data_IF_800782251202
#
_entry.id   IF_800782251202
#
_cell.length_a   1.000
_cell.length_b   1.000
_cell.length_c   1.000
_cell.angle_alpha   90.00
_cell.angle_beta   90.00
_cell.angle_gamma   90.00
#
_symmetry.space_group_name_H-M   'P 1'
#
loop_
_entity.id
_entity.type
_entity.pdbx_description
1 polymer ?
#
# COMPACT_ATOMS: atom_id res chain seq x y z
N UNK A 1 -96.17 -9.46 -36.56
CA UNK A 1 -95.32 -10.32 -35.93
C UNK A 1 -93.90 -10.36 -35.65
N UNK A 2 -93.15 -9.98 -34.97
CA UNK A 2 -91.72 -9.13 -34.68
C UNK A 2 -90.98 -10.66 -34.70
N UNK A 3 -89.70 -10.27 -35.17
CA UNK A 3 -88.51 -10.97 -34.59
C UNK A 3 -87.28 -10.27 -34.73
N UNK A 4 -86.55 -10.24 -33.51
CA UNK A 4 -85.47 -9.21 -33.14
C UNK A 4 -84.33 -10.27 -33.74
N UNK A 5 -83.54 -9.33 -34.79
CA UNK A 5 -81.74 -9.72 -34.94
C UNK A 5 -80.84 -8.94 -34.07
N UNK A 6 -80.03 -9.26 -32.71
CA UNK A 6 -79.17 -9.24 -32.29
C UNK A 6 -77.87 -9.11 -32.77
N UNK A 7 -77.16 -8.22 -33.54
CA UNK A 7 -76.05 -7.87 -33.93
C UNK A 7 -75.06 -8.08 -32.87
N UNK A 8 -74.16 -9.25 -32.71
CA UNK A 8 -73.20 -9.18 -32.00
C UNK A 8 -71.93 -8.34 -32.59
N UNK A 9 -71.36 -6.91 -31.94
CA UNK A 9 -69.88 -6.59 -32.13
C UNK A 9 -69.27 -7.53 -31.45
N UNK A 10 -68.13 -7.53 -32.19
CA UNK A 10 -66.92 -8.08 -31.93
C UNK A 10 -65.52 -7.02 -31.58
N UNK A 11 -65.19 -6.66 -30.15
CA UNK A 11 -64.73 -6.01 -29.92
C UNK A 11 -62.93 -6.62 -29.84
N UNK A 12 -62.00 -6.09 -30.87
CA UNK A 12 -60.67 -6.54 -31.00
C UNK A 12 -60.08 -5.56 -29.53
N UNK A 13 -59.72 -6.87 -28.50
CA UNK A 13 -58.85 -5.95 -27.69
C UNK A 13 -57.15 -6.13 -28.23
N UNK A 14 -56.46 -4.92 -28.67
CA UNK A 14 -55.61 -4.80 -29.45
C UNK A 14 -54.58 -5.20 -27.72
N UNK A 15 -53.59 -6.34 -27.52
CA UNK A 15 -52.76 -6.15 -26.53
C UNK A 15 -51.26 -5.74 -27.26
N UNK A 16 -51.21 -4.22 -26.31
CA UNK A 16 -49.75 -3.87 -26.26
C UNK A 16 -48.98 -4.72 -25.58
N UNK A 17 -47.74 -4.86 -25.63
CA UNK A 17 -46.93 -5.78 -25.57
C UNK A 17 -45.79 -4.66 -24.98
N UNK A 18 -45.92 -4.50 -23.59
CA UNK A 18 -44.80 -3.90 -23.38
C UNK A 18 -43.60 -4.01 -22.81
N UNK A 19 -42.80 -4.06 -23.93
CA UNK A 19 -40.93 -4.29 -23.63
C UNK A 19 -40.65 -3.59 -22.14
N UNK A 20 -40.93 -4.61 -21.38
CA UNK A 20 -39.83 -3.99 -20.02
C UNK A 20 -38.34 -4.07 -20.71
N UNK A 21 -37.30 -3.60 -20.57
CA UNK A 21 -36.19 -3.41 -20.33
C UNK A 21 -36.06 -3.61 -19.21
N UNK A 22 -35.44 -4.63 -18.77
CA UNK A 22 -34.69 -5.11 -17.82
C UNK A 22 -33.51 -4.92 -17.98
N UNK A 23 -32.95 -3.59 -17.24
CA UNK A 23 -31.69 -3.13 -17.23
C UNK A 23 -31.20 -4.00 -16.08
N UNK A 24 -30.60 -5.06 -16.11
CA UNK A 24 -29.83 -5.79 -15.45
C UNK A 24 -28.77 -4.75 -14.08
N UNK A 25 -29.05 -4.17 -13.64
CA UNK A 25 -28.89 -3.73 -12.69
C UNK A 25 -28.33 -4.94 -11.50
N UNK A 26 -27.25 -5.34 -12.07
CA UNK A 26 -26.48 -6.12 -11.01
C UNK A 26 -26.46 -5.43 -9.81
N UNK A 27 -27.47 -5.87 -8.59
CA UNK A 27 -27.74 -5.97 -7.35
C UNK A 27 -26.54 -6.19 -6.91
N UNK A 28 -25.91 -5.62 -6.21
CA UNK A 28 -24.97 -6.11 -4.96
C UNK A 28 -25.38 -6.67 -4.13
N UNK A 29 -25.65 -8.45 -3.51
CA UNK A 29 -25.89 -9.18 -2.27
C UNK A 29 -25.19 -8.30 -1.43
N UNK A 30 -25.75 -8.03 -0.30
CA UNK A 30 -24.88 -7.59 0.71
C UNK A 30 -24.86 -9.23 1.80
N UNK A 31 -24.07 -9.22 2.84
CA UNK A 31 -24.53 -10.20 3.45
C UNK A 31 -25.13 -9.95 4.51
N UNK A 32 -25.99 -11.21 4.98
CA UNK A 32 -27.18 -10.90 6.15
C UNK A 32 -26.47 -10.32 7.12
N UNK A 33 -27.34 -8.90 7.80
CA UNK A 33 -26.77 -8.37 9.02
C UNK A 33 -25.99 -7.18 8.63
N UNK A 34 -25.38 -6.77 7.68
CA UNK A 34 -25.10 -5.42 7.57
C UNK A 34 -25.90 -4.45 7.69
N UNK A 35 -25.57 -3.57 8.28
CA UNK A 35 -25.73 -2.29 8.67
C UNK A 35 -26.50 -1.08 7.97
N UNK A 36 -27.82 -0.94 7.87
CA UNK A 36 -27.71 0.65 6.96
C UNK A 36 -28.62 -0.16 5.96
N UNK A 37 -28.96 1.24 5.13
CA UNK A 37 -28.96 0.94 3.70
C UNK A 37 -28.15 1.14 2.68
N UNK A 38 -28.37 0.17 1.79
CA UNK A 38 -26.95 0.32 0.31
C UNK A 38 -26.69 1.68 -0.23
N UNK A 39 -28.28 2.46 -0.27
CA UNK A 39 -28.32 3.23 -0.83
C UNK A 39 -28.95 4.64 -0.56
N UNK A 40 -28.69 4.24 0.29
CA UNK A 40 -28.90 5.71 1.41
C UNK A 40 -27.52 6.28 2.59
N UNK A 41 -27.72 7.20 3.21
CA UNK A 41 -26.93 8.12 4.27
C UNK A 41 -25.89 9.23 3.98
N UNK A 42 -25.73 9.54 4.80
CA UNK A 42 -23.90 10.09 5.10
C UNK A 42 -23.13 9.72 5.74
N UNK A 43 -21.67 9.32 5.12
CA UNK A 43 -20.90 8.56 5.70
C UNK A 43 -19.44 9.96 6.11
N UNK A 44 -19.12 9.36 7.31
CA UNK A 44 -17.26 10.00 7.81
C UNK A 44 -16.54 9.09 6.46
N UNK A 45 -15.38 9.75 5.81
CA UNK A 45 -14.84 8.89 5.39
C UNK A 45 -13.22 9.77 5.46
N UNK A 46 -12.44 9.39 6.16
CA UNK A 46 -10.90 9.55 6.84
C UNK A 46 -10.01 8.98 5.84
N UNK A 47 -9.56 10.10 5.41
CA UNK A 47 -8.29 9.57 4.55
C UNK A 47 -6.86 10.44 5.42
N UNK A 48 -5.87 8.93 5.72
CA UNK A 48 -5.01 8.77 6.58
C UNK A 48 -3.62 9.62 6.02
N UNK A 49 -3.70 10.05 4.32
CA UNK A 49 -2.33 10.24 4.00
C UNK A 49 -2.76 11.45 3.18
N UNK A 50 -3.73 12.59 3.71
CA UNK A 50 -4.29 13.65 3.19
C UNK A 50 -2.91 14.81 2.42
N UNK A 51 -3.24 15.69 1.25
CA UNK A 51 -2.09 16.10 0.75
C UNK A 51 -2.57 16.60 -0.48
N UNK A 52 -1.90 17.84 -0.50
CA UNK A 52 -2.38 18.88 -1.96
C UNK A 52 -2.12 17.73 -3.33
N UNK A 53 -1.56 16.79 -3.29
CA UNK A 53 -1.32 16.10 -4.92
C UNK A 53 -2.30 14.52 -4.54
N UNK A 54 -3.09 14.43 -3.39
CA UNK A 54 -3.84 13.22 -3.36
C UNK A 54 -5.35 13.60 -2.71
N UNK A 55 -5.19 14.77 -2.12
CA UNK A 55 -6.62 15.41 -1.77
C UNK A 55 -8.01 15.09 -2.91
N UNK A 56 -7.52 16.18 -4.38
CA UNK A 56 -8.15 16.21 -4.95
C UNK A 56 -8.66 15.09 -5.81
N UNK A 57 -7.67 14.22 -5.90
CA UNK A 57 -7.94 13.01 -6.42
C UNK A 57 -9.14 11.78 -5.42
N UNK A 58 -9.54 11.82 -4.53
CA UNK A 58 -10.46 11.36 -3.65
C UNK A 58 -11.67 12.28 -3.90
N UNK A 59 -11.43 13.30 -3.51
CA UNK A 59 -12.83 14.77 -4.02
C UNK A 59 -13.30 14.32 -5.61
N UNK A 60 -12.56 13.98 -6.51
CA UNK A 60 -13.28 13.71 -7.80
C UNK A 60 -13.74 12.51 -7.48
N UNK A 61 -13.31 11.09 -6.95
CA UNK A 61 -13.64 10.07 -6.83
C UNK A 61 -15.01 9.76 -6.17
N UNK A 62 -15.25 10.91 -5.12
CA UNK A 62 -16.03 11.26 -4.20
C UNK A 62 -16.94 11.57 -5.12
N UNK A 63 -17.43 12.63 -5.94
CA UNK A 63 -17.99 13.51 -6.78
C UNK A 63 -18.55 12.43 -7.71
N UNK A 64 -17.61 11.44 -8.14
CA UNK A 64 -18.52 10.35 -9.20
C UNK A 64 -18.97 9.35 -8.75
N UNK A 65 -18.85 9.01 -7.56
CA UNK A 65 -19.70 8.14 -6.70
C UNK A 65 -21.01 8.70 -6.03
N UNK A 66 -20.74 10.08 -5.96
CA UNK A 66 -22.36 10.74 -5.25
C UNK A 66 -23.35 11.05 -6.60
N UNK A 67 -22.85 11.56 -7.84
CA UNK A 67 -23.28 11.31 -8.78
C UNK A 67 -24.16 10.12 -9.28
N UNK A 68 -23.28 8.91 -9.04
CA UNK A 68 -24.27 7.78 -9.52
C UNK A 68 -24.68 6.82 -8.10
N UNK A 69 -24.82 7.63 -6.94
CA UNK A 69 -25.54 7.51 -6.04
C UNK A 69 -26.61 8.44 -5.39
N UNK A 70 -27.21 8.88 -5.53
CA UNK A 70 -27.67 10.36 -5.50
C UNK A 70 -28.44 10.09 -3.59
N UNK A 71 -28.80 9.19 -3.15
CA UNK A 71 -28.88 8.76 -1.86
C UNK A 71 -27.53 8.73 -0.61
N UNK A 72 -26.68 8.63 -1.19
CA UNK A 72 -25.04 8.49 -0.39
C UNK A 72 -24.47 10.18 -0.33
N UNK A 73 -24.51 10.45 0.31
CA UNK A 73 -23.81 11.80 0.77
C UNK A 73 -21.82 11.07 1.82
N UNK A 74 -20.80 11.43 0.90
CA UNK A 74 -19.60 11.35 1.96
C UNK A 74 -18.69 12.45 2.22
N UNK A 75 -18.66 12.41 3.81
CA UNK A 75 -18.29 13.28 4.23
C UNK A 75 -16.53 13.47 4.27
N UNK A 76 -15.87 13.38 3.64
CA UNK A 76 -14.37 13.76 3.48
C UNK A 76 -13.81 14.32 4.48
N UNK A 77 -12.53 13.71 5.44
CA UNK A 77 -11.69 14.06 6.28
C UNK A 77 -10.48 13.73 6.00
N UNK A 78 -9.34 14.37 5.65
CA UNK A 78 -8.14 14.14 5.64
C UNK A 78 -7.50 14.79 6.50
N UNK A 79 -6.90 13.76 6.86
CA UNK A 79 -5.66 13.46 7.89
C UNK A 79 -4.22 13.33 7.23
N UNK A 80 -3.31 14.41 8.26
CA UNK A 80 -1.66 14.20 8.01
C UNK A 80 -1.22 12.64 8.36
N UNK A 81 -0.07 12.47 7.55
CA UNK A 81 0.29 10.71 8.14
C UNK A 81 1.05 10.88 9.02
N UNK A 82 1.28 11.59 9.56
CA UNK A 82 2.21 11.61 11.04
C UNK A 82 1.27 11.61 12.26
N UNK A 83 -0.25 12.42 11.78
CA UNK A 83 -0.75 12.23 13.00
C UNK A 83 -2.49 11.29 12.87
N UNK A 84 -1.80 11.04 12.38
CA UNK A 84 -3.65 10.03 11.41
C UNK A 84 -3.76 8.83 12.38
N UNK A 85 -2.72 7.85 12.58
CA UNK A 85 -2.85 6.98 13.90
C UNK A 85 -3.57 7.18 15.37
N UNK A 86 -2.78 8.53 16.02
CA UNK A 86 -3.06 8.90 16.64
C UNK A 86 -4.50 9.27 17.20
N UNK A 87 -5.53 10.34 15.72
CA UNK A 87 -6.70 10.59 15.41
C UNK A 87 -7.15 9.54 15.83
N UNK A 88 -7.29 8.44 14.98
CA UNK A 88 -8.21 7.22 14.86
C UNK A 88 -8.22 6.49 16.48
N UNK A 89 -6.79 6.36 16.98
CA UNK A 89 -7.29 5.77 18.62
C UNK A 89 -7.88 6.86 19.28
N UNK A 90 -7.74 8.04 19.60
CA UNK A 90 -8.68 9.08 19.63
C UNK A 90 -9.73 9.04 19.85
N UNK A 91 -10.22 8.80 18.55
CA UNK A 91 -11.95 8.92 18.07
C UNK A 91 -12.55 7.62 18.62
N UNK A 92 -11.80 6.17 18.27
CA UNK A 92 -12.36 5.29 18.94
C UNK A 92 -12.50 4.87 19.80
N UNK A 93 -11.62 5.40 21.07
CA UNK A 93 -11.83 5.60 22.64
C UNK A 93 -12.85 6.55 22.58
N UNK A 94 -12.80 7.60 22.00
CA UNK A 94 -14.54 8.48 22.31
C UNK A 94 -15.37 8.11 21.76
N UNK A 95 -15.55 6.66 21.11
CA UNK A 95 -17.00 6.50 20.51
C UNK A 95 -16.99 7.62 19.10
N UNK A 96 -16.57 8.06 18.75
CA UNK A 96 -16.67 8.68 17.26
C UNK A 96 -15.47 8.53 16.42
N UNK A 97 -15.54 7.27 15.86
CA UNK A 97 -14.97 6.94 15.08
C UNK A 97 -15.10 7.17 13.71
N UNK A 98 -14.75 7.13 12.23
CA UNK A 98 -15.43 7.37 11.33
C UNK A 98 -16.59 6.37 10.71
N UNK A 99 -17.44 6.28 9.69
CA UNK A 99 -18.11 4.93 8.88
C UNK A 99 -16.85 4.20 8.36
N UNK A 100 -15.99 4.68 7.51
CA UNK A 100 -15.26 3.99 7.10
C UNK A 100 -13.95 4.99 7.26
N UNK A 101 -12.41 4.12 6.51
CA UNK A 101 -11.55 5.03 6.72
C UNK A 101 -10.20 4.15 5.38
N UNK A 102 -8.97 4.71 5.65
CA UNK A 102 -8.06 4.25 5.36
C UNK A 102 -6.86 4.06 6.38
N UNK A 103 -6.59 3.08 6.21
CA UNK A 103 -5.68 2.64 7.62
C UNK A 103 -4.05 1.79 6.86
N UNK A 104 -3.15 1.96 7.23
CA UNK A 104 -2.27 1.15 6.94
C UNK A 104 -2.42 0.10 7.29
N UNK A 105 -1.90 -1.42 6.75
CA UNK A 105 -2.08 -3.00 7.68
C UNK A 105 -0.68 -2.86 8.94
N UNK A 106 0.15 -2.05 9.13
CA UNK A 106 0.49 -2.00 10.56
C UNK A 106 -0.07 -1.38 11.35
N UNK A 107 -1.79 -0.99 11.20
CA UNK A 107 -2.49 -0.40 11.90
C UNK A 107 -3.67 -1.25 12.16
N UNK A 108 -3.75 -2.23 10.85
CA UNK A 108 -5.44 -2.99 10.98
C UNK A 108 -5.05 -4.18 11.85
N UNK A 109 -4.01 -4.63 12.47
CA UNK A 109 -3.89 -6.02 13.26
C UNK A 109 -4.45 -5.08 14.80
N UNK A 110 -3.94 -4.13 15.29
CA UNK A 110 -4.24 -2.99 16.23
C UNK A 110 -5.57 -2.98 16.59
N UNK A 111 -6.71 -2.53 15.46
CA UNK A 111 -7.80 -2.16 15.22
C UNK A 111 -8.51 -4.05 15.75
N UNK A 112 -7.76 -4.94 14.92
CA UNK A 112 -8.85 -5.90 15.05
C UNK A 112 -8.55 -6.25 16.51
N UNK A 113 -7.67 -5.90 16.80
CA UNK A 113 -7.51 -6.61 18.42
C UNK A 113 -8.69 -5.90 19.24
N UNK A 114 -8.96 -4.27 18.88
CA UNK A 114 -9.54 -3.32 19.61
C UNK A 114 -11.09 -3.88 19.56
N UNK A 115 -11.54 -4.80 18.32
CA UNK A 115 -12.90 -5.10 17.99
C UNK A 115 -13.01 -3.81 17.41
N UNK A 116 -12.62 -2.78 16.55
CA UNK A 116 -13.19 -1.75 16.29
C UNK A 116 -13.65 -1.80 14.63
N UNK A 117 -12.74 -2.96 14.27
CA UNK A 117 -13.99 -2.96 12.59
C UNK A 117 -14.40 -4.01 12.35
N UNK A 118 -14.72 -4.18 11.08
CA UNK A 118 -15.74 -5.38 10.41
C UNK A 118 -14.77 -6.18 10.04
N UNK A 119 -15.13 -7.60 9.89
CA UNK A 119 -14.87 -7.88 8.62
C UNK A 119 -15.51 -8.16 7.63
N UNK A 120 -14.86 -8.03 6.43
CA UNK A 120 -15.05 -7.66 4.85
C UNK A 120 -15.47 -9.26 3.92
N UNK A 121 -15.24 -10.39 4.68
CA UNK A 121 -15.18 -11.59 3.43
C UNK A 121 -16.21 -11.79 3.39
N UNK A 122 -17.57 -12.17 4.08
CA UNK A 122 -18.86 -12.02 3.42
C UNK A 122 -19.39 -11.13 2.43
N UNK A 123 -19.06 -9.38 2.66
CA UNK A 123 -19.00 -8.37 1.42
C UNK A 123 -18.51 -8.50 0.06
N UNK A 124 -17.51 -8.78 0.49
CA UNK A 124 -16.18 -9.97 -0.76
C UNK A 124 -16.88 -11.07 -1.37
N UNK A 125 -16.90 -12.02 -0.69
CA UNK A 125 -17.75 -13.22 -0.99
C UNK A 125 -18.93 -12.83 -2.24
N UNK A 126 -19.77 -11.51 -1.48
CA UNK A 126 -20.55 -11.05 -2.39
C UNK A 126 -21.05 -10.15 -3.45
N UNK A 127 -19.68 -9.88 -4.14
CA UNK A 127 -18.82 -8.89 -4.39
C UNK A 127 -18.89 -9.23 -5.98
N UNK A 128 -19.13 -8.56 -7.28
CA UNK A 128 -19.19 -8.96 -8.45
C UNK A 128 -17.91 -8.83 -9.04
N UNK A 129 -17.12 -7.99 -8.04
CA UNK A 129 -15.95 -7.57 -8.94
C UNK A 129 -14.88 -8.76 -7.75
N UNK A 130 -15.47 -9.96 -7.28
CA UNK A 130 -14.50 -10.70 -6.44
C UNK A 130 -13.36 -11.15 -7.17
N UNK A 131 -13.47 -11.30 -8.36
CA UNK A 131 -12.71 -12.53 -8.97
C UNK A 131 -11.78 -11.33 -9.92
N UNK A 132 -12.17 -9.98 -9.64
CA UNK A 132 -10.93 -9.03 -10.31
C UNK A 132 -9.65 -8.32 -9.44
N UNK A 133 -9.83 -9.02 -8.16
CA UNK A 133 -8.63 -7.99 -6.82
C UNK A 133 -7.65 -9.84 -7.40
N UNK A 134 -6.11 -9.39 -7.28
CA UNK A 134 -5.31 -9.72 -7.42
C UNK A 134 -5.16 -10.87 -5.81
N UNK A 135 -5.56 -12.29 -6.06
CA UNK A 135 -5.25 -13.45 -4.78
C UNK A 135 -3.78 -13.40 -4.22
N UNK A 136 -2.79 -12.64 -4.24
CA UNK A 136 -1.63 -12.28 -3.54
C UNK A 136 -1.47 -11.49 -2.89
N UNK A 137 -2.40 -10.25 -3.13
CA UNK A 137 -2.29 -9.00 -2.28
C UNK A 137 -3.50 -9.38 -1.54
N UNK A 138 -4.36 -9.74 -1.81
CA UNK A 138 -6.09 -10.16 -0.74
C UNK A 138 -5.49 -10.83 0.39
N UNK A 139 -4.45 -12.52 -0.08
CA UNK A 139 -3.98 -12.93 0.76
C UNK A 139 -3.32 -12.05 2.15
N UNK A 140 -2.58 -11.34 1.21
CA UNK A 140 -1.12 -10.62 2.01
C UNK A 140 -2.36 -9.61 3.62
N UNK A 141 -2.98 -9.04 2.44
CA UNK A 141 -3.94 -8.06 3.56
C UNK A 141 -4.67 -9.32 4.40
N UNK A 142 -5.38 -10.15 4.37
CA UNK A 142 -5.47 -11.23 5.36
C UNK A 142 -4.52 -11.22 6.24
N UNK A 143 -3.54 -11.82 5.83
CA UNK A 143 -2.35 -11.87 7.10
C UNK A 143 -1.96 -10.90 7.65
N UNK A 144 -2.09 -9.93 7.02
CA UNK A 144 -1.78 -8.45 7.52
C UNK A 144 -2.92 -8.30 9.04
N UNK A 145 -3.98 -8.65 9.41
CA UNK A 145 -5.31 -8.97 9.73
C UNK A 145 -4.88 -9.70 11.50
N UNK A 146 -3.93 -10.45 10.53
CA UNK A 146 -3.96 -11.52 11.82
C UNK A 146 -4.34 -12.82 11.09
N UNK A 147 -4.28 -13.07 9.62
CA UNK A 147 -4.28 -14.35 9.69
C UNK A 147 -6.09 -15.01 9.19
N UNK A 148 -7.02 -15.03 9.33
CA UNK A 148 -7.94 -15.32 9.90
C UNK A 148 -9.29 -14.82 8.68
N UNK A 149 -9.45 -13.51 8.69
CA UNK A 149 -10.39 -12.69 8.02
C UNK A 149 -9.74 -11.64 6.95
N UNK A 150 -10.09 -10.76 6.56
CA UNK A 150 -10.22 -9.66 5.44
C UNK A 150 -11.05 -8.35 6.62
N UNK A 151 -9.90 -7.99 6.95
CA UNK A 151 -10.55 -6.88 7.98
C UNK A 151 -10.25 -5.39 6.97
N UNK A 152 -9.29 -5.09 6.09
CA UNK A 152 -9.48 -4.13 5.27
C UNK A 152 -8.74 -4.48 3.69
N UNK A 153 -9.84 -3.89 2.75
CA UNK A 153 -9.94 -4.32 1.16
C UNK A 153 -8.31 -3.39 0.84
N UNK A 154 -7.59 -3.78 0.49
CA UNK A 154 -6.25 -3.00 -0.41
C UNK A 154 -6.60 -2.59 -1.13
N UNK A 155 -6.30 -1.01 -1.75
CA UNK A 155 -6.65 -0.56 -3.61
C UNK A 155 -5.43 -0.23 -3.81
N UNK A 156 -4.42 -0.41 -3.46
CA UNK A 156 -2.89 -0.35 -4.10
C UNK A 156 -1.78 -1.16 -3.44
N UNK A 157 -1.10 -1.68 -4.41
CA UNK A 157 0.46 -2.62 -4.07
C UNK A 157 0.88 -1.25 -4.26
N UNK A 158 2.46 -1.40 -3.37
CA UNK A 158 3.53 -0.34 -3.54
C UNK A 158 4.82 -1.37 -3.34
N UNK A 159 5.27 -1.46 -3.99
CA UNK A 159 6.91 -2.16 -3.68
C UNK A 159 8.17 -1.65 -4.13
N UNK A 160 8.71 -1.79 -2.93
CA UNK A 160 10.18 -1.17 -2.87
C UNK A 160 10.97 -1.00 -4.58
N UNK A 161 11.36 -0.11 -4.37
CA UNK A 161 11.72 0.48 -6.06
C UNK A 161 13.16 1.21 -6.06
N UNK A 162 14.06 1.07 -6.80
CA UNK A 162 15.44 1.86 -6.69
C UNK A 162 14.74 2.90 -7.85
N UNK A 163 14.38 4.07 -7.66
CA UNK A 163 14.81 5.35 -8.61
C UNK A 163 15.93 5.74 -8.79
N UNK A 164 16.50 5.81 -9.75
CA UNK A 164 17.90 6.88 -10.43
C UNK A 164 17.99 7.54 -11.70
N UNK A 165 18.86 8.13 -11.31
CA UNK A 165 19.18 9.25 -12.35
C UNK A 165 19.25 8.98 -13.57
N UNK A 166 19.10 8.27 -14.75
CA UNK A 166 18.80 8.26 -16.12
C UNK A 166 20.14 9.09 -16.39
N UNK A 167 20.01 10.73 -16.53
CA UNK A 167 20.97 11.27 -17.10
C UNK A 167 21.94 11.45 -16.28
N UNK A 168 22.29 10.70 -15.17
CA UNK A 168 23.29 10.97 -14.70
C UNK A 168 24.42 9.20 -15.01
N UNK A 169 23.49 7.86 -14.80
CA UNK A 169 23.76 6.78 -15.11
C UNK A 169 24.27 6.72 -16.76
N UNK A 170 23.64 7.48 -17.72
CA UNK A 170 23.96 7.96 -19.26
C UNK A 170 25.43 8.89 -19.25
N UNK A 171 25.72 9.99 -18.48
CA UNK A 171 26.63 10.63 -18.48
C UNK A 171 27.96 9.73 -17.94
N UNK A 172 27.99 8.97 -16.76
CA UNK A 172 28.73 7.63 -16.51
C UNK A 172 28.89 6.53 -17.29
N UNK A 173 27.91 6.31 -18.19
CA UNK A 173 27.68 5.02 -19.14
C UNK A 173 27.82 3.90 -18.22
N UNK A 174 27.08 4.05 -17.34
CA UNK A 174 26.59 3.14 -16.32
C UNK A 174 25.34 2.44 -16.78
N UNK A 175 25.07 1.44 -17.15
CA UNK A 175 23.63 0.86 -16.64
C UNK A 175 22.71 0.38 -15.50
N UNK A 176 21.72 0.70 -15.05
CA UNK A 176 20.65 0.50 -14.07
C UNK A 176 21.19 -1.05 -13.68
N UNK A 177 21.00 -0.97 -11.87
CA UNK A 177 22.12 -2.31 -11.22
C UNK A 177 21.00 -3.58 -11.11
N UNK A 178 21.42 -4.42 -11.65
CA UNK A 178 20.77 -5.62 -11.68
C UNK A 178 20.69 -6.66 -10.51
N UNK A 179 22.43 -6.19 -10.12
CA UNK A 179 22.87 -7.02 -8.55
C UNK A 179 23.03 -5.95 -7.43
N UNK A 180 23.47 -6.63 -6.44
CA UNK A 180 23.72 -5.53 -5.29
C UNK A 180 25.05 -5.07 -5.27
N UNK A 181 26.08 -5.64 -5.96
CA UNK A 181 27.45 -5.26 -6.11
C UNK A 181 27.50 -4.19 -7.05
N UNK A 182 26.68 -4.27 -8.43
CA UNK A 182 26.82 -3.30 -9.11
C UNK A 182 25.93 -2.03 -8.68
N UNK A 183 24.41 -2.23 -7.39
CA UNK A 183 24.33 -0.97 -6.84
C UNK A 183 25.37 -0.41 -6.08
N UNK A 184 26.31 -1.26 -5.11
CA UNK A 184 27.34 -0.18 -4.70
C UNK A 184 28.10 0.13 -5.55
N UNK A 185 28.92 -0.64 -6.03
CA UNK A 185 29.76 -0.25 -7.39
C UNK A 185 29.30 1.55 -8.28
N UNK A 186 28.02 1.17 -8.37
CA UNK A 186 27.26 2.60 -8.96
C UNK A 186 27.12 3.90 -7.87
N UNK A 187 26.95 3.41 -6.83
CA UNK A 187 26.91 4.42 -5.74
C UNK A 187 28.23 5.21 -5.57
N UNK A 188 29.49 3.95 -5.43
CA UNK A 188 30.70 5.12 -5.16
C UNK A 188 31.00 5.97 -6.70
N UNK A 189 31.04 5.57 -7.75
CA UNK A 189 31.21 6.04 -8.83
C UNK A 189 30.41 6.95 -9.14
N UNK A 190 29.32 7.40 -8.72
CA UNK A 190 28.43 8.50 -8.99
C UNK A 190 28.29 9.17 -7.42
N UNK A 191 29.28 9.42 -6.73
CA UNK A 191 29.73 10.24 -5.67
C UNK A 191 31.07 10.94 -5.79
N UNK A 192 30.35 12.26 -6.24
CA UNK A 192 31.17 13.27 -6.42
C UNK A 192 31.16 14.46 -5.59
N UNK A 193 31.65 14.20 -4.13
CA UNK A 193 31.80 15.25 -3.14
C UNK A 193 32.09 16.57 -3.11
N UNK A 194 33.13 16.94 -4.04
CA UNK A 194 33.52 18.12 -4.30
C UNK A 194 32.79 19.41 -5.13
N UNK A 195 31.74 18.03 -5.86
CA UNK A 195 30.73 18.93 -6.48
C UNK A 195 29.01 18.89 -5.71
N UNK A 196 29.00 18.20 -4.50
CA UNK A 196 28.02 18.14 -3.65
C UNK A 196 26.77 17.03 -4.16
N UNK A 197 27.25 15.70 -4.81
CA UNK A 197 27.24 14.96 -5.56
C UNK A 197 27.24 13.79 -4.98
N UNK A 198 26.15 12.68 -4.51
CA UNK A 198 25.98 11.88 -3.90
C UNK A 198 25.27 10.37 -4.69
N UNK A 199 25.79 9.19 -4.59
CA UNK A 199 25.33 8.22 -5.35
C UNK A 199 24.23 7.62 -4.38
N UNK A 200 23.66 7.58 -3.71
CA UNK A 200 22.85 7.23 -3.08
C UNK A 200 22.36 8.21 -1.49
N UNK A 201 21.08 8.14 -1.54
CA UNK A 201 20.28 8.49 -0.29
C UNK A 201 19.93 7.21 0.60
N UNK A 202 20.31 7.89 1.83
CA UNK A 202 19.56 6.61 2.78
C UNK A 202 18.75 7.37 3.94
N UNK A 203 17.99 6.65 4.62
CA UNK A 203 16.63 7.19 4.68
C UNK A 203 16.87 6.68 6.49
N UNK A 204 17.28 7.95 7.16
CA UNK A 204 18.24 8.03 8.53
C UNK A 204 16.98 8.46 9.64
N UNK A 205 16.00 8.99 9.35
CA UNK A 205 14.70 9.69 10.08
C UNK A 205 13.54 8.99 9.81
N UNK A 206 12.40 9.62 9.99
CA UNK A 206 11.33 8.69 10.06
C UNK A 206 10.69 7.88 9.27
N UNK A 207 10.71 6.88 9.62
CA UNK A 207 9.53 5.67 8.64
C UNK A 207 11.01 4.77 8.32
N UNK A 208 12.43 5.07 8.43
CA UNK A 208 13.72 4.61 8.06
C UNK A 208 14.11 3.43 8.01
N UNK A 209 12.91 2.05 9.22
CA UNK A 209 13.54 0.67 9.20
C UNK A 209 12.43 -0.23 8.31
N UNK A 210 11.54 0.31 7.46
CA UNK A 210 11.29 -0.43 6.71
C UNK A 210 12.04 -0.26 5.18
N UNK A 211 12.79 0.50 4.48
CA UNK A 211 13.58 0.54 4.21
C UNK A 211 14.54 -0.41 4.23
N UNK A 212 15.16 -0.30 5.07
CA UNK A 212 16.09 -0.63 5.80
C UNK A 212 15.74 -2.46 5.75
N UNK A 213 14.36 -2.74 6.46
CA UNK A 213 14.63 -4.25 6.33
C UNK A 213 14.11 -4.70 4.54
N UNK A 214 13.22 -3.88 4.20
CA UNK A 214 13.19 -4.14 2.60
C UNK A 214 14.30 -4.60 2.11
N UNK A 215 15.81 -3.68 2.47
CA UNK A 215 17.31 -3.75 1.57
C UNK A 215 17.85 -5.21 2.55
N UNK A 216 17.59 -5.59 3.87
CA UNK A 216 18.03 -6.35 4.19
C UNK A 216 17.83 -8.09 3.79
N UNK A 217 16.35 -7.65 3.45
CA UNK A 217 15.65 -8.95 2.66
C UNK A 217 16.06 -9.34 1.63
N UNK A 218 16.12 -8.11 0.68
CA UNK A 218 16.43 -7.93 -0.76
C UNK A 218 17.60 -8.82 -0.73
N UNK A 219 18.97 -8.19 0.01
CA UNK A 219 20.09 -8.27 -0.10
C UNK A 219 20.40 -10.06 0.31
N UNK A 220 20.19 -10.74 1.30
CA UNK A 220 20.01 -11.89 1.62
C UNK A 220 19.11 -13.25 1.01
N UNK A 221 18.08 -12.51 0.09
CA UNK A 221 17.11 -13.91 -0.21
C UNK A 221 16.63 -14.63 1.15
N UNK A 222 16.64 -13.77 2.33
CA UNK A 222 15.35 -14.44 3.53
C UNK A 222 14.24 -14.20 2.92
N UNK A 223 13.33 -15.73 4.07
CA UNK A 223 12.34 -15.66 2.90
C UNK A 223 10.76 -15.10 3.99
N UNK A 224 11.44 -14.81 5.05
CA UNK A 224 10.68 -14.90 6.29
C UNK A 224 11.10 -14.20 7.78
N UNK A 225 10.12 -13.19 8.36
CA UNK A 225 10.73 -13.05 9.69
C UNK A 225 11.14 -13.75 10.75
N UNK A 226 10.58 -14.79 10.58
CA UNK A 226 10.56 -16.30 11.86
C UNK A 226 10.90 -17.40 11.25
N UNK A 227 11.80 -17.66 11.66
CA UNK A 227 12.22 -19.02 11.83
C UNK A 227 11.27 -20.06 12.96
N UNK A 228 10.32 -21.02 12.94
CA UNK A 228 9.27 -20.97 13.97
C UNK A 228 9.19 -19.81 15.07
N UNK A 229 9.91 -19.42 16.56
CA UNK A 229 9.65 -18.86 17.52
C UNK A 229 10.71 -17.20 17.12
N UNK A 230 11.87 -17.64 16.12
CA UNK A 230 13.02 -16.70 16.44
C UNK A 230 13.26 -16.08 15.41
N UNK A 231 13.17 -14.65 15.55
CA UNK A 231 13.25 -13.73 14.57
C UNK A 231 14.34 -14.32 13.41
N UNK A 232 14.44 -13.83 12.22
CA UNK A 232 15.55 -13.95 11.29
C UNK A 232 16.24 -12.65 11.10
N UNK A 233 16.05 -11.15 11.66
CA UNK A 233 16.62 -10.23 11.31
C UNK A 233 18.41 -9.96 11.81
N UNK A 234 18.58 -10.84 12.56
CA UNK A 234 19.95 -11.30 13.04
C UNK A 234 20.73 -12.40 12.74
N UNK A 235 20.25 -13.12 12.11
CA UNK A 235 21.29 -13.92 11.28
C UNK A 235 22.60 -13.34 10.37
N UNK A 236 23.43 -13.83 10.48
CA UNK A 236 24.72 -13.17 9.82
C UNK A 236 24.56 -12.82 8.65
N UNK A 237 24.08 -13.09 7.88
CA UNK A 237 24.03 -12.56 6.36
C UNK A 237 23.22 -11.78 7.26
N UNK A 238 22.43 -11.06 7.71
CA UNK A 238 21.52 -9.72 7.66
C UNK A 238 21.69 -8.94 8.47
N UNK A 239 23.15 -9.16 9.45
CA UNK A 239 24.03 -8.79 10.26
C UNK A 239 25.09 -7.57 8.62
N UNK A 240 25.38 -8.84 8.28
CA UNK A 240 26.22 -8.01 7.16
C UNK A 240 25.53 -7.00 6.41
N UNK A 241 24.30 -7.59 5.82
CA UNK A 241 23.18 -6.75 4.96
C UNK A 241 23.36 -5.26 5.55
N UNK A 242 22.85 -5.33 6.67
CA UNK A 242 23.29 -3.86 7.35
C UNK A 242 24.73 -2.96 7.39
N UNK A 243 25.47 -3.77 8.02
CA UNK A 243 26.98 -3.15 8.06
C UNK A 243 27.09 -2.40 6.69
N UNK A 244 26.94 -3.29 5.57
CA UNK A 244 27.64 -3.04 3.93
C UNK A 244 26.55 -1.93 3.55
N UNK A 245 24.89 -1.85 3.96
CA UNK A 245 24.12 -0.56 3.90
C UNK A 245 24.48 0.70 4.93
N UNK A 246 25.26 0.30 5.88
CA UNK A 246 25.20 1.30 6.93
C UNK A 246 26.61 2.06 6.62
N UNK A 247 27.55 1.51 5.49
CA UNK A 247 28.89 1.73 5.34
C UNK A 247 28.90 2.77 4.53
N UNK A 248 27.76 3.48 3.55
CA UNK A 248 27.31 4.08 2.83
C UNK A 248 27.03 5.22 3.42
N UNK A 249 26.86 5.50 4.37
CA UNK A 249 26.49 6.87 5.21
C UNK A 249 27.68 7.68 5.03
N UNK A 250 27.48 9.01 4.90
CA UNK A 250 28.60 9.79 4.78
C UNK A 250 29.90 9.35 3.74
N UNK A 251 29.65 8.52 3.30
CA UNK A 251 30.76 8.66 2.09
C UNK A 251 30.05 8.38 0.78
N UNK A 252 28.71 7.38 0.34
CA UNK A 252 28.12 7.85 -0.94
C UNK A 252 26.91 8.49 -0.82
N UNK A 253 26.82 9.03 0.61
CA UNK A 253 25.51 10.18 0.97
C UNK A 253 25.38 11.02 1.95
N UNK A 254 24.82 11.89 1.78
CA UNK A 254 24.68 12.94 2.34
C UNK A 254 24.70 12.73 4.15
N UNK A 255 25.41 13.62 4.77
CA UNK A 255 25.71 13.18 5.98
C UNK A 255 24.28 14.00 6.66
N UNK A 256 23.59 14.93 5.67
CA UNK A 256 22.17 14.79 6.50
C UNK A 256 21.39 14.02 6.79
N UNK A 257 21.41 12.53 5.83
CA UNK A 257 20.53 11.45 6.08
C UNK A 257 20.26 10.73 7.39
N UNK A 258 21.35 10.94 8.24
CA UNK A 258 20.82 10.20 9.31
C UNK A 258 19.67 10.82 10.07
N UNK A 259 18.95 12.18 9.70
CA UNK A 259 17.69 12.71 10.10
C UNK A 259 16.96 13.26 9.11
N UNK A 260 16.85 12.57 7.81
CA UNK A 260 16.28 12.96 7.00
C UNK A 260 15.44 11.92 6.76
N UNK A 261 14.00 12.06 6.27
CA UNK A 261 12.79 11.43 6.37
C UNK A 261 12.25 11.73 4.94
N UNK A 262 11.35 10.81 4.61
CA UNK A 262 10.96 10.97 3.10
C UNK A 262 10.77 11.96 2.77
N UNK A 263 9.90 13.54 2.47
CA UNK A 263 10.33 14.09 2.18
C UNK A 263 11.63 15.14 1.84
N UNK A 264 12.09 14.92 2.43
CA UNK A 264 14.13 15.55 2.67
C UNK A 264 15.00 14.91 1.26
N UNK A 265 14.65 13.24 1.21
CA UNK A 265 14.95 12.36 0.07
C UNK A 265 14.56 13.17 -0.94
N UNK A 266 13.31 12.98 -1.16
CA UNK A 266 13.01 13.48 -2.50
C UNK A 266 13.54 14.62 -2.91
N UNK A 267 13.46 16.00 -2.19
CA UNK A 267 13.73 17.23 -2.17
C UNK A 267 15.33 17.19 -2.56
N UNK A 268 16.08 15.52 -2.47
CA UNK A 268 17.51 15.88 -2.37
C UNK A 268 17.90 15.45 -3.98
N UNK A 269 17.32 14.61 -4.19
CA UNK A 269 16.85 13.17 -5.55
C UNK A 269 16.47 14.24 -6.60
N UNK A 270 15.38 14.87 -6.39
CA UNK A 270 14.71 15.82 -7.03
C UNK A 270 14.91 17.03 -7.63
N UNK A 271 16.11 17.41 -6.51
CA UNK A 271 17.26 18.79 -6.46
C UNK A 271 18.85 18.39 -7.27
N UNK A 272 18.45 17.28 -7.57
CA UNK A 272 19.98 16.90 -8.01
C UNK A 272 21.08 16.76 -7.58
N UNK A 273 21.46 16.09 -6.37
CA UNK A 273 22.34 16.12 -5.38
C UNK A 273 22.49 14.49 -4.70
N UNK A 274 21.35 13.69 -5.53
CA UNK A 274 21.73 12.24 -5.19
C UNK A 274 21.23 11.52 -6.45
N UNK A 275 22.24 10.68 -7.14
CA UNK A 275 21.85 9.66 -8.17
C UNK A 275 20.96 8.74 -7.73
N UNK A 276 20.92 8.14 -6.69
CA UNK A 276 19.51 6.74 -6.04
C UNK A 276 18.81 6.93 -5.17
N UNK A 277 17.56 6.50 -4.89
CA UNK A 277 16.57 6.88 -3.80
C UNK A 277 16.46 4.98 -3.77
N UNK A 278 16.22 4.46 -2.79
CA UNK A 278 14.99 3.33 -2.71
C UNK A 278 14.04 3.82 -2.12
N UNK A 279 13.07 3.91 -2.60
CA UNK A 279 11.51 4.13 -2.41
C UNK A 279 10.57 3.32 -2.75
N UNK A 280 9.02 3.69 -3.06
CA UNK A 280 7.76 2.38 -3.30
C UNK A 280 8.01 3.32 -4.70
N UNK A 281 6.66 3.05 -5.52
CA UNK A 281 6.21 3.71 -6.56
C UNK A 281 5.32 5.01 -6.11
N UNK A 282 4.99 4.99 -5.29
CA UNK A 282 4.03 6.26 -4.86
C UNK A 282 4.64 7.37 -4.63
N UNK A 283 5.85 7.50 -5.33
CA UNK A 283 6.78 9.26 -5.59
C UNK A 283 6.88 8.95 -6.91
N UNK A 284 6.59 8.18 -7.54
CA UNK A 284 6.59 8.92 -9.15
C UNK A 284 6.03 9.83 -9.62
N UNK A 285 5.10 10.58 -8.89
CA UNK A 285 4.85 11.93 -9.15
C UNK A 285 5.32 12.95 -8.94
N UNK A 286 5.95 13.25 -7.96
CA UNK A 286 7.18 13.61 -7.33
C UNK A 286 8.31 13.89 -8.46
N UNK A 287 8.80 12.79 -8.58
CA UNK A 287 9.98 12.59 -9.36
C UNK A 287 9.66 13.06 -10.73
N UNK A 288 8.73 12.44 -11.49
CA UNK A 288 7.99 13.28 -12.67
C UNK A 288 8.11 14.81 -13.18
N UNK A 289 7.48 14.93 -11.85
CA UNK A 289 7.36 16.83 -11.51
C UNK A 289 8.98 17.33 -11.59
N UNK A 290 10.03 16.79 -11.01
CA UNK A 290 11.32 17.69 -10.94
C UNK A 290 12.18 17.56 -11.69
N UNK A 291 12.23 16.15 -12.40
CA UNK A 291 12.99 15.53 -12.78
C UNK A 291 12.59 15.26 -14.45
N UNK A 292 11.12 15.52 -14.81
CA UNK A 292 10.59 14.81 -16.17
C UNK A 292 11.07 13.51 -16.68
N UNK A 293 11.94 12.98 -17.73
CA UNK A 293 12.19 11.82 -18.54
C UNK A 293 13.87 11.95 -17.87
N UNK A 294 14.42 11.98 -16.89
CA UNK A 294 15.73 11.87 -15.98
C UNK A 294 15.37 11.05 -15.34
N UNK A 295 14.24 10.60 -14.76
CA UNK A 295 14.28 9.34 -14.05
C UNK A 295 13.71 8.04 -14.47
N UNK A 296 14.70 7.14 -13.76
CA UNK A 296 14.51 5.93 -14.19
C UNK A 296 14.12 5.41 -12.89
N UNK A 297 13.11 3.93 -13.11
CA UNK A 297 12.82 3.02 -12.04
C UNK A 297 13.40 1.43 -12.41
N UNK A 298 13.65 0.64 -11.27
CA UNK A 298 14.16 -0.44 -11.69
C UNK A 298 13.27 -1.01 -10.46
N UNK A 299 13.16 -2.42 -10.41
CA UNK A 299 13.01 -3.37 -8.96
C UNK A 299 14.20 -3.37 -8.15
N UNK A 300 14.50 -3.55 -6.97
CA UNK A 300 15.31 -3.50 -6.42
C UNK A 300 16.50 -4.68 -6.76
N UNK A 301 17.68 -4.85 -7.18
CA UNK A 301 18.39 -5.96 -7.37
C UNK A 301 18.38 -7.35 -6.62
N UNK A 302 18.75 -7.95 -7.57
CA UNK A 302 18.59 -9.41 -7.01
C UNK A 302 19.86 -9.91 -6.14
N UNK A 303 19.08 -10.29 -5.14
CA UNK A 303 20.30 -11.67 -3.65
C UNK A 303 21.12 -12.39 -4.47
N UNK A 304 22.77 -12.71 -4.05
CA UNK A 304 23.50 -13.28 -4.85
C UNK A 304 23.03 -14.76 -4.79
N UNK A 305 22.28 -15.07 -4.19
CA UNK A 305 21.87 -16.41 -4.52
C UNK A 305 20.54 -16.82 -5.06
N UNK A 306 20.51 -15.67 -6.23
CA UNK A 306 19.61 -15.49 -7.59
C UNK A 306 18.27 -15.39 -7.15
N UNK A 307 17.93 -15.46 -5.88
CA UNK A 307 16.48 -14.98 -5.41
C UNK A 307 16.15 -13.25 -5.71
N UNK A 308 15.21 -13.28 -6.01
CA UNK A 308 14.26 -11.80 -5.93
C UNK A 308 13.73 -11.88 -4.32
N UNK A 309 13.58 -11.05 -3.71
CA UNK A 309 13.27 -10.96 -1.80
C UNK A 309 12.02 -9.19 -2.62
N UNK A 310 10.77 -9.18 -2.46
CA UNK A 310 10.03 -8.00 -2.34
C UNK A 310 9.60 -8.39 -1.42
N UNK A 311 9.82 -7.43 -0.07
CA UNK A 311 9.14 -7.01 1.10
C UNK A 311 8.25 -6.12 0.20
N UNK A 312 6.79 -6.53 0.93
CA UNK A 312 5.37 -5.75 0.65
C UNK A 312 5.57 -4.65 1.57
N UNK A 313 5.28 -3.08 0.87
CA UNK A 313 5.22 -2.31 1.74
C UNK A 313 3.57 -2.15 2.83
N UNK A 314 3.61 -1.96 3.26
CA UNK A 314 2.08 -1.98 4.34
C UNK A 314 0.84 -0.97 3.21
N UNK A 315 0.47 -2.10 2.57
CA UNK A 315 -0.87 -1.11 1.79
C UNK A 315 -1.70 -0.44 2.90
N UNK A 316 -1.47 0.41 2.49
CA UNK A 316 -3.24 1.13 2.82
C UNK A 316 -4.51 0.63 2.22
N UNK A 317 -5.17 0.25 3.13
CA UNK A 317 -6.75 -0.58 2.91
C UNK A 317 -7.54 0.17 3.34
N UNK A 318 -8.71 -0.16 2.47
CA UNK A 318 -10.25 0.85 3.29
C UNK A 318 -10.60 -0.59 3.97
N UNK A 319 -10.67 0.43 5.32
CA UNK A 319 -11.63 -0.42 6.38
C UNK A 319 -12.88 0.40 6.98
N UNK A 320 -13.84 -0.49 7.44
CA UNK A 320 -15.75 -0.26 7.77
C UNK A 320 -15.40 -0.56 9.36
N UNK A 321 -15.45 0.73 10.04
CA UNK A 321 -15.39 0.78 11.60
C UNK A 321 -16.87 0.61 12.01
N UNK A 322 -16.58 -0.65 12.91
CA UNK A 322 -17.69 -1.39 13.56
C UNK A 322 -18.88 -0.46 14.21
N UNK A 323 -18.46 0.63 14.76
CA UNK A 323 -19.53 2.23 15.03
C UNK A 323 -20.64 1.87 13.91
N UNK A 324 -20.06 1.92 12.66
CA UNK A 324 -20.84 2.47 11.60
C UNK A 324 -22.62 1.94 11.83
N UNK A 325 -23.29 2.60 11.78
CA UNK A 325 -24.48 2.38 11.31
C UNK A 325 -24.90 2.13 9.80
N UNK A 326 -24.21 2.63 9.10
CA UNK A 326 -24.33 2.43 6.85
C UNK A 326 -22.91 1.37 6.51
N UNK A 327 -22.75 0.68 7.32
CA UNK A 327 -21.84 -0.75 7.08
C UNK A 327 -22.31 -0.87 4.89
N UNK A 328 -23.43 -1.52 4.95
CA UNK A 328 -23.65 -1.15 3.73
C UNK A 328 -23.27 -0.34 2.62
N UNK A 329 -23.74 0.92 2.77
CA UNK A 329 -23.65 2.06 1.90
C UNK A 329 -22.03 2.34 1.54
N UNK A 330 -21.05 2.13 2.68
CA UNK A 330 -19.56 1.92 3.14
C UNK A 330 -19.09 1.00 2.09
N UNK A 331 -19.54 -0.26 2.20
CA UNK A 331 -19.44 -1.43 1.38
C UNK A 331 -19.09 -0.80 -0.05
N UNK A 332 -20.76 -0.70 -0.26
CA UNK A 332 -20.65 -0.21 -1.90
C UNK A 332 -19.89 1.35 -2.37
N UNK A 333 -19.16 2.02 -1.55
CA UNK A 333 -18.25 2.87 -1.77
C UNK A 333 -16.96 2.55 -1.99
N UNK A 334 -16.86 1.52 -0.91
CA UNK A 334 -15.36 0.80 -1.04
C UNK A 334 -15.37 -0.08 -2.50
N UNK A 335 -16.47 -0.12 -2.85
CA UNK A 335 -16.54 -1.28 -3.94
C UNK A 335 -16.43 -0.56 -5.34
N UNK A 336 -17.12 0.81 -5.09
CA UNK A 336 -16.53 1.94 -6.01
C UNK A 336 -14.91 2.44 -6.32
N UNK A 337 -14.64 2.50 -4.81
CA UNK A 337 -13.09 2.89 -4.83
C UNK A 337 -11.78 2.17 -5.86
N UNK A 338 -12.05 0.72 -5.33
CA UNK A 338 -11.46 -0.37 -5.80
C UNK A 338 -12.11 -0.76 -7.20
N UNK A 339 -12.80 -0.63 -7.90
CA UNK A 339 -13.06 -0.62 -9.41
C UNK A 339 -12.25 -0.48 -10.27
N UNK A 340 -12.14 -0.89 -11.41
CA UNK A 340 -10.84 -1.04 -12.22
C UNK A 340 -10.98 0.53 -13.09
N UNK A 341 -12.28 1.26 -13.24
CA UNK A 341 -12.10 2.71 -13.58
C UNK A 341 -11.65 3.15 -12.41
N UNK A 342 -11.98 3.44 -11.38
CA UNK A 342 -11.80 4.38 -9.83
C UNK A 342 -9.70 4.23 -9.94
N UNK A 343 -9.75 2.54 -10.09
CA UNK A 343 -8.19 2.50 -9.89
C UNK A 343 -7.44 2.60 -11.08
N UNK A 344 -8.20 2.84 -12.55
CA UNK A 344 -6.68 3.30 -13.74
C UNK A 344 -6.82 4.88 -13.12
N UNK A 345 -7.77 5.40 -12.92
CA UNK A 345 -7.86 7.21 -12.72
C UNK A 345 -6.49 7.36 -11.47
N UNK A 346 -6.98 6.47 -10.45
CA UNK A 346 -5.91 6.76 -9.33
C UNK A 346 -4.29 6.46 -9.72
N UNK A 347 -4.62 5.08 -10.76
CA UNK A 347 -2.92 4.76 -10.86
C UNK A 347 -2.39 5.97 -11.75
N UNK A 348 -3.22 6.47 -12.90
CA UNK A 348 -2.66 7.54 -13.93
C UNK A 348 -1.99 8.50 -13.18
N UNK A 349 -2.60 9.07 -12.02
CA UNK A 349 -2.26 10.38 -11.24
C UNK A 349 -1.14 10.07 -10.26
N UNK A 350 -0.95 8.71 -10.10
CA UNK A 350 -0.24 8.59 -8.52
C UNK A 350 0.88 7.40 -8.80
N UNK A 351 0.24 6.97 -9.57
CA UNK A 351 1.66 5.51 -10.34
C UNK A 351 1.80 4.36 -9.45
N UNK A 352 0.73 4.03 -8.59
CA UNK A 352 0.87 2.93 -7.74
C UNK A 352 0.28 1.93 -8.53
N UNK A 353 0.35 0.68 -8.07
CA UNK A 353 -0.15 -1.02 -9.22
C UNK A 353 -2.01 -0.84 -8.44
N UNK A 354 -2.52 -0.66 -8.87
CA UNK A 354 -3.71 -1.32 -8.86
C UNK A 354 -3.95 -2.98 -8.30
N UNK A 355 -4.80 -2.78 -7.13
CA UNK A 355 -5.06 -4.02 -6.81
C UNK A 355 -6.24 -4.65 -7.77
N UNK A 356 -6.99 -4.07 -8.29
CA UNK A 356 -8.10 -4.56 -9.02
C UNK A 356 -6.92 -5.23 -10.50
N UNK A 357 -7.32 -6.18 -11.12
CA UNK A 357 -6.33 -6.41 -12.10
C UNK A 357 -6.66 -6.33 -13.49
N UNK A 358 -8.38 -5.86 -13.75
CA UNK A 358 -8.84 -5.08 -14.83
C UNK A 358 -8.15 -3.65 -15.08
N UNK A 359 -7.86 -3.22 -14.12
CA UNK A 359 -7.24 -1.59 -14.11
C UNK A 359 -5.84 -1.78 -14.91
N UNK A 360 -5.19 -2.79 -14.78
CA UNK A 360 -3.93 -2.73 -15.06
C UNK A 360 -3.63 -3.16 -16.66
N UNK A 361 -4.74 -3.53 -17.47
CA UNK A 361 -4.85 -3.01 -18.47
C UNK A 361 -5.47 -1.71 -19.42
N UNK A 362 -5.42 -1.06 -17.99
CA UNK A 362 -5.31 0.53 -19.00
C UNK A 362 -4.57 1.37 -19.56
N UNK A 363 -4.50 2.08 -20.68
CA UNK A 363 -3.53 2.64 -21.20
C UNK A 363 -2.59 3.69 -20.47
N UNK A 364 -3.00 3.88 -19.26
CA UNK A 364 -2.66 4.75 -18.41
C UNK A 364 -1.36 3.97 -17.35
N UNK A 365 -1.59 2.81 -17.41
CA UNK A 365 -0.98 2.18 -16.44
C UNK A 365 0.47 1.28 -17.72
N UNK A 366 -0.42 1.05 -18.86
CA UNK A 366 0.41 0.63 -19.63
C UNK A 366 1.66 1.86 -20.28
N UNK A 367 1.58 2.59 -20.02
CA UNK A 367 2.14 3.78 -20.58
C UNK A 367 3.04 3.94 -19.16
N UNK A 368 3.16 3.29 -17.81
CA UNK A 368 3.95 3.99 -17.22
C UNK A 368 5.13 2.75 -16.64
N UNK A 369 6.33 2.67 -17.59
CA UNK A 369 7.45 1.98 -17.99
C UNK A 369 8.23 0.49 -15.80
N UNK A 370 8.23 2.39 -14.94
CA UNK A 370 8.46 2.30 -13.92
C UNK A 370 7.35 0.71 -13.36
N UNK A 371 6.09 1.28 -13.44
CA UNK A 371 5.16 0.75 -12.77
C UNK A 371 5.24 -1.06 -13.44
N UNK A 372 5.38 -0.77 -14.35
CA UNK A 372 5.28 -2.19 -15.47
C UNK A 372 6.47 -3.51 -14.83
N UNK A 373 7.90 -2.59 -15.16
CA UNK A 373 9.16 -3.17 -14.55
C UNK A 373 8.99 -3.76 -13.08
N UNK A 374 7.95 -3.08 -12.03
CA UNK A 374 7.39 -3.42 -10.51
C UNK A 374 6.84 -4.50 -11.07
N UNK A 375 5.80 -4.34 -11.87
CA UNK A 375 4.93 -5.41 -11.69
C UNK A 375 5.22 -6.94 -12.64
N UNK A 376 6.25 -6.10 -13.02
CA UNK A 376 6.79 -7.51 -14.51
C UNK A 376 7.55 -8.56 -12.38
N UNK A 377 8.22 -7.94 -12.33
CA UNK A 377 8.88 -8.13 -11.12
C UNK A 377 8.36 -9.06 -9.85
N UNK A 378 7.17 -8.63 -9.66
CA UNK A 378 6.00 -9.72 -8.77
C UNK A 378 5.62 -10.91 -9.40
N UNK A 379 5.23 -10.31 -10.64
CA UNK A 379 4.55 -11.67 -11.73
C UNK A 379 5.97 -12.80 -12.11
N UNK A 380 7.16 -12.39 -11.93
CA UNK A 380 8.29 -13.35 -11.55
C UNK A 380 7.96 -14.63 -10.64
N UNK A 381 8.19 -16.27 -11.33
CA UNK A 381 7.43 -16.93 -10.53
C UNK A 381 9.05 -17.39 -9.20
N UNK A 382 9.91 -16.71 -9.76
CA UNK A 382 11.42 -16.96 -9.03
C UNK A 382 10.97 -15.52 -7.68
N UNK A 383 10.12 -14.99 -7.51
CA UNK A 383 10.24 -13.98 -7.03
C UNK A 383 9.39 -14.32 -5.58
N UNK A 384 10.15 -13.96 -4.70
CA UNK A 384 9.67 -14.62 -3.26
C UNK A 384 8.69 -12.88 -2.31
N UNK A 385 7.67 -13.14 -2.19
CA UNK A 385 7.29 -11.88 -1.55
C UNK A 385 7.25 -12.23 -0.03
N UNK A 386 7.86 -11.35 0.72
CA UNK A 386 7.74 -10.91 2.35
C UNK A 386 6.93 -10.35 2.77
N UNK A 387 6.10 -11.06 3.40
CA UNK A 387 5.05 -10.24 4.46
C UNK A 387 5.57 -9.47 5.83
N UNK A 388 5.95 -8.07 6.05
CA UNK A 388 6.38 -7.67 7.54
C UNK A 388 5.13 -8.58 8.17
N UNK A 389 5.78 -8.59 9.97
CA UNK A 389 4.90 -8.86 10.74
C UNK A 389 3.55 -8.25 11.30
N UNK A 390 2.97 -7.67 10.48
CA UNK A 390 2.23 -6.38 10.84
C UNK A 390 0.88 -6.56 11.99
N UNK A 391 0.77 -8.20 12.50
CA UNK A 391 -0.28 -8.81 12.83
C UNK A 391 0.31 -8.96 14.47
N UNK A 392 1.31 -8.72 14.47
CA UNK A 392 2.36 -8.93 16.08
C UNK A 392 1.99 -7.14 16.65
N UNK A 393 1.31 -7.23 18.17
CA UNK A 393 0.80 -6.55 18.71
C UNK A 393 1.65 -5.43 18.83
N UNK A 394 2.90 -4.95 18.96
CA UNK A 394 4.08 -4.21 19.02
C UNK A 394 4.57 -3.66 17.94
N UNK A 395 4.39 -4.59 16.67
CA UNK A 395 5.48 -4.27 15.80
C UNK A 395 5.75 -3.05 15.02
N UNK A 396 4.26 -2.14 15.18
CA UNK A 396 4.38 -0.73 14.31
C UNK A 396 5.37 -0.06 14.90
N UNK A 397 5.20 -0.05 16.53
CA UNK A 397 5.79 0.71 17.51
C UNK A 397 7.52 0.27 17.59
N UNK A 398 7.69 -0.78 17.66
CA UNK A 398 9.01 -1.79 17.32
C UNK A 398 9.85 -0.72 15.85
N UNK A 399 9.41 -0.66 14.80
CA UNK A 399 9.70 0.08 13.97
C UNK A 399 9.78 1.53 13.68
N UNK A 400 8.81 1.89 14.01
CA UNK A 400 8.67 3.30 14.19
C UNK A 400 9.24 4.50 15.01
N UNK A 401 9.33 3.77 16.38
CA UNK A 401 9.57 4.55 17.59
C UNK A 401 10.78 3.98 18.14
N UNK A 402 10.65 2.54 18.28
CA UNK A 402 12.01 2.03 19.06
C UNK A 402 13.22 2.06 18.37
N UNK A 403 13.20 1.42 17.40
CA UNK A 403 14.56 1.07 16.60
C UNK A 403 14.94 2.43 15.70
N UNK A 404 14.40 3.24 15.29
CA UNK A 404 14.52 4.75 14.86
C UNK A 404 15.83 5.12 15.13
N UNK A 405 15.92 5.57 17.03
CA UNK A 405 17.14 5.97 17.17
C UNK A 405 18.27 4.97 17.30
N UNK A 406 17.82 3.58 17.22
CA UNK A 406 19.34 2.91 17.11
C UNK A 406 19.96 2.21 16.00
N UNK A 407 18.90 2.89 14.81
CA UNK A 407 19.49 3.04 13.27
C UNK A 407 20.30 4.50 13.29
N UNK A 408 20.31 5.06 13.40
CA UNK A 408 20.98 6.20 13.64
C UNK A 408 22.02 6.17 14.63
N UNK A 409 22.37 5.22 15.42
CA UNK A 409 23.29 5.38 16.11
C UNK A 409 24.43 4.20 14.90
N UNK A 410 24.08 3.31 14.28
CA UNK A 410 24.13 2.73 13.57
C UNK A 410 24.84 3.03 12.71
N UNK A 411 24.51 4.26 12.17
CA UNK A 411 24.75 4.93 10.42
C UNK A 411 25.91 6.09 11.14
N UNK A 412 25.86 6.46 12.40
CA UNK A 412 27.06 7.39 12.77
C UNK A 412 28.07 6.66 13.45
N UNK A 413 27.93 5.61 13.53
CA UNK A 413 29.02 4.72 14.14
C UNK A 413 29.35 4.44 15.82
N UNK A 414 28.21 4.34 16.31
CA UNK A 414 27.95 4.52 18.08
C UNK A 414 27.30 2.90 18.30
N UNK A 415 26.83 2.33 17.31
CA UNK A 415 25.86 1.31 17.78
C UNK A 415 26.50 -0.34 16.85
N UNK A 416 27.09 -1.06 17.39
CA UNK A 416 27.38 -2.38 15.93
C UNK A 416 25.85 -2.44 15.25
N UNK A 417 25.97 -2.96 13.80
CA UNK A 417 25.35 -3.95 13.50
C UNK A 417 24.29 -5.08 14.22
N UNK A 418 25.29 -6.07 15.26
CA UNK A 418 25.18 -6.70 15.48
C UNK A 418 24.21 -6.77 16.38
N UNK A 419 24.76 -5.70 17.31
CA UNK A 419 23.94 -5.00 18.65
C UNK A 419 22.62 -5.03 18.45
N UNK A 420 22.69 -3.83 17.10
CA UNK A 420 21.07 -3.55 16.59
C UNK A 420 20.24 -4.54 16.11
N UNK A 421 20.83 -5.58 15.52
CA UNK A 421 20.17 -6.90 15.03
C UNK A 421 19.96 -7.29 16.34
N UNK A 422 20.64 -7.79 17.16
CA UNK A 422 20.04 -8.68 18.24
C UNK A 422 18.87 -7.62 19.43
N UNK A 423 18.92 -6.71 19.31
CA UNK A 423 17.97 -5.92 20.19
C UNK A 423 16.68 -5.95 18.86
N UNK A 424 16.75 -5.75 18.10
CA UNK A 424 15.39 -5.81 16.92
C UNK A 424 15.08 -7.50 16.86
N UNK A 425 15.41 -8.33 16.91
CA UNK A 425 15.41 -9.68 17.36
C UNK A 425 14.61 -9.98 18.56
N UNK A 426 15.39 -9.55 19.68
CA UNK A 426 14.79 -9.51 20.85
C UNK A 426 13.09 -8.86 20.78
N UNK A 427 13.13 -7.42 20.66
CA UNK A 427 11.85 -7.19 20.50
C UNK A 427 10.84 -7.55 19.51
N UNK A 428 11.07 -8.06 18.36
CA UNK A 428 9.96 -9.50 17.50
C UNK A 428 9.53 -10.50 18.37
N UNK A 429 10.86 -11.28 18.96
CA UNK A 429 10.58 -12.63 19.64
C UNK A 429 9.78 -11.78 20.61
N UNK A 430 9.77 -11.34 21.16
CA UNK A 430 8.95 -10.69 22.38
C UNK A 430 7.26 -10.32 22.25
N UNK A 431 7.66 -9.78 20.95
CA UNK A 431 6.27 -9.61 20.23
C UNK A 431 5.07 -10.41 19.91
N UNK A 432 5.92 -11.44 19.15
CA UNK A 432 6.01 -12.91 18.46
C UNK A 432 5.28 -13.49 19.83
N UNK A 433 5.78 -13.36 20.80
CA UNK A 433 5.42 -15.09 22.32
C UNK A 433 4.05 -14.01 22.53
N UNK A 434 3.71 -12.61 22.50
CA UNK A 434 2.40 -12.33 23.09
C UNK A 434 1.78 -12.46 22.00
N UNK A 435 1.77 -12.18 21.00
CA UNK A 435 0.66 -12.82 20.01
C UNK A 435 0.15 -14.24 20.25
N UNK A 436 1.75 -14.66 19.90
CA UNK A 436 0.98 -16.52 20.17
C UNK A 436 0.16 -17.43 21.56
N UNK A 437 0.91 -16.02 22.68
CA UNK A 437 0.15 -16.81 23.98
C UNK A 437 -1.84 -15.95 24.22
N UNK A 438 -1.93 -14.67 23.19
CA UNK A 438 -3.21 -14.40 22.87
C UNK A 438 -3.88 -15.40 21.86
N UNK A 439 -3.31 -16.46 21.13
CA UNK A 439 -3.64 -16.72 20.31
C UNK A 439 -3.57 -18.67 20.70
N UNK A 440 -3.66 -19.09 22.28
CA UNK A 440 -3.32 -20.06 22.61
C UNK A 440 -1.94 -21.53 22.54
N UNK A 441 -1.49 -20.87 21.40
CA UNK A 441 -0.34 -21.55 20.82
C UNK A 441 0.84 -21.43 21.99
#
# INVERSE_FOLDING_TARGET
>A
MTKNLVTRRAMLVGTVAALVLAGCSSETSLPDGALGDPNSGTLTFWDNNAGPDRTPLYEELIRRFEAANPGIDIQYVGLPSDSAQQKYQTAIAGGSAPDLGIVSTAYLAPLVAQNAVIPLDDFMAASPQKDEYDPKIIQSAIESGGGENLYGLPYTSNNATLWYRADWFDEAGLEPPETWDEFYEAADELTDRSDGRYGFTIRGGAGSIYPLLQHMFATTGIENFFDGSESTVNRPEMVDAIERFAALYDVDTPTADVNNGFPQMVASFGGGSVAMMQHNLGSLSNHKKSLGDKVGAIALPVADNGVRTVMTDPFPSYTVFKSSQHQAAAWKFLEFMTSADSQAYWNENVGQIPVNADARSAPAFQAMPSVQAAQAALDDPKTVLVTPPDYLPDFGKIVQVQMLGQWQKVLIGQLSAQDFADDFAEKLNRSKAKYDARQGK
#
